data_IF_634472776860
#
_entry.id   IF_634472776860
#
_cell.length_a   1.000
_cell.length_b   1.000
_cell.length_c   1.000
_cell.angle_alpha   90.00
_cell.angle_beta   90.00
_cell.angle_gamma   90.00
#
_symmetry.space_group_name_H-M   'P 1'
#
loop_
_entity.id
_entity.type
_entity.pdbx_description
1 polymer ?
#
# COMPACT_ATOMS: atom_id res chain seq x y z
N UNK A 1 -20.63 5.94 13.00
CA UNK A 1 -21.99 5.77 12.05
C UNK A 1 -22.07 5.54 11.07
N UNK A 2 -22.30 4.82 9.49
CA UNK A 2 -22.27 5.42 8.07
C UNK A 2 -23.84 5.75 7.71
N UNK A 3 -23.92 6.95 7.86
CA UNK A 3 -25.38 7.06 7.96
C UNK A 3 -25.76 7.45 6.35
N UNK A 4 -25.03 7.69 5.46
CA UNK A 4 -25.37 8.09 4.21
C UNK A 4 -25.65 6.73 3.79
N UNK A 5 -24.53 5.86 3.67
CA UNK A 5 -25.30 4.40 3.34
C UNK A 5 -26.44 3.79 3.95
N UNK A 6 -26.16 4.12 5.30
CA UNK A 6 -28.44 3.81 5.87
C UNK A 6 -29.20 4.36 5.13
N UNK A 7 -29.22 5.76 4.78
CA UNK A 7 -30.32 6.25 4.12
C UNK A 7 -29.78 5.99 2.44
N UNK A 8 -29.09 5.60 1.75
CA UNK A 8 -28.83 5.06 0.52
C UNK A 8 -29.55 3.53 0.63
N UNK A 9 -29.56 2.15 1.95
CA UNK A 9 -29.83 1.72 1.93
C UNK A 9 -31.92 1.45 1.90
N UNK A 10 -31.82 2.73 2.91
CA UNK A 10 -33.57 3.34 2.80
C UNK A 10 -33.95 3.42 1.24
N UNK A 11 -33.54 4.50 0.86
CA UNK A 11 -33.85 4.86 -0.70
C UNK A 11 -33.76 3.73 -1.64
N UNK A 12 -33.14 2.72 -1.60
CA UNK A 12 -32.97 1.82 -2.42
C UNK A 12 -34.14 0.72 -1.97
N UNK A 13 -34.44 0.55 -1.05
CA UNK A 13 -35.60 -0.45 -0.82
C UNK A 13 -35.01 -1.91 -0.19
N UNK A 14 -34.19 -1.63 0.57
CA UNK A 14 -33.15 -3.17 0.43
C UNK A 14 -33.90 -3.36 2.23
N UNK A 15 -33.84 -4.80 1.99
CA UNK A 15 -34.74 -5.30 3.48
C UNK A 15 -33.76 -6.97 3.81
N UNK A 16 -34.37 -7.63 4.72
CA UNK A 16 -33.32 -8.91 5.22
C UNK A 16 -31.90 -8.09 5.71
N UNK A 17 -31.09 -9.70 6.16
CA UNK A 17 -29.81 -9.56 6.69
C UNK A 17 -29.02 -8.82 5.67
N UNK A 18 -28.46 -7.58 6.82
CA UNK A 18 -26.90 -6.80 6.43
C UNK A 18 -25.95 -6.99 7.47
N UNK A 19 -24.78 -7.61 6.48
CA UNK A 19 -23.32 -7.63 7.56
C UNK A 19 -23.00 -6.07 7.95
N UNK A 20 -22.78 -5.55 8.81
CA UNK A 20 -22.25 -4.28 9.15
C UNK A 20 -21.26 -3.90 9.82
N UNK A 21 -20.06 -3.91 9.53
CA UNK A 21 -18.96 -3.91 10.16
C UNK A 21 -18.49 -3.01 11.50
N UNK A 22 -19.59 -1.62 10.98
CA UNK A 22 -19.28 -0.52 12.12
C UNK A 22 -19.87 -0.38 13.17
N UNK A 23 -20.51 -1.68 13.74
CA UNK A 23 -21.29 -1.96 15.12
C UNK A 23 -20.70 -3.64 15.89
N UNK A 24 -19.04 -3.61 15.85
CA UNK A 24 -18.23 -4.48 16.01
C UNK A 24 -18.95 -5.58 15.59
N UNK A 25 -19.37 -5.55 14.13
CA UNK A 25 -18.99 -6.59 13.16
C UNK A 25 -20.37 -7.68 12.90
N UNK A 26 -21.56 -7.28 13.61
CA UNK A 26 -22.92 -7.81 13.52
C UNK A 26 -23.69 -7.96 12.35
N UNK A 27 -24.52 -8.65 11.62
CA UNK A 27 -25.78 -8.85 11.10
C UNK A 27 -27.16 -7.76 12.03
N UNK A 28 -27.64 -7.09 10.95
CA UNK A 28 -28.74 -6.19 11.31
C UNK A 28 -29.82 -6.87 10.47
N UNK A 29 -30.81 -7.14 10.70
CA UNK A 29 -32.19 -6.82 10.03
C UNK A 29 -32.28 -5.52 10.02
N UNK A 30 -32.28 -5.56 8.34
CA UNK A 30 -33.06 -4.17 8.04
C UNK A 30 -34.67 -3.88 7.12
N UNK A 31 -35.22 -2.93 7.74
CA UNK A 31 -36.72 -3.24 7.69
C UNK A 31 -37.82 -3.90 7.80
N UNK A 32 -37.45 -4.93 8.82
CA UNK A 32 -38.53 -5.39 9.49
C UNK A 32 -38.39 -4.96 11.22
N UNK A 33 -39.16 -4.36 12.00
CA UNK A 33 -39.22 -3.73 12.80
C UNK A 33 -39.65 -4.42 14.18
N UNK A 34 -39.64 -4.24 15.21
CA UNK A 34 -38.65 -2.54 15.75
C UNK A 34 -37.55 -3.41 16.98
N UNK A 35 -36.31 -3.83 16.57
CA UNK A 35 -35.65 -3.66 17.40
C UNK A 35 -34.16 -3.73 16.56
N UNK A 36 -33.62 -3.05 16.66
CA UNK A 36 -32.23 -2.77 16.40
C UNK A 36 -31.36 -3.88 16.87
N UNK A 37 -31.51 -5.17 16.61
CA UNK A 37 -31.00 -5.94 17.62
C UNK A 37 -29.21 -6.37 16.86
N UNK A 38 -28.08 -5.83 16.53
CA UNK A 38 -27.25 -6.54 16.47
C UNK A 38 -26.81 -7.75 17.10
N UNK A 39 -26.60 -9.00 16.43
CA UNK A 39 -26.29 -9.97 16.72
C UNK A 39 -24.77 -9.80 17.29
N UNK A 40 -25.16 -9.76 18.53
CA UNK A 40 -24.23 -10.60 19.32
C UNK A 40 -25.24 -11.68 20.02
N UNK A 41 -25.18 -13.04 19.14
CA UNK A 41 -25.55 -14.10 19.35
C UNK A 41 -26.20 -14.44 20.64
N UNK A 42 -27.36 -13.25 20.84
CA UNK A 42 -28.67 -13.18 21.67
C UNK A 42 -27.58 -13.50 23.13
N UNK A 43 -26.59 -13.50 23.38
CA UNK A 43 -26.19 -13.17 24.51
C UNK A 43 -24.69 -12.17 24.86
N UNK A 44 -24.25 -11.50 23.91
CA UNK A 44 -23.61 -10.41 24.31
C UNK A 44 -22.05 -10.90 24.19
N UNK A 45 -21.57 -11.70 23.50
CA UNK A 45 -20.36 -12.00 23.50
C UNK A 45 -20.59 -12.45 21.56
N UNK A 46 -19.12 -11.83 21.42
CA UNK A 46 -18.45 -12.15 19.79
C UNK A 46 -17.57 -12.98 20.08
N UNK A 47 -17.26 -14.41 19.66
CA UNK A 47 -16.46 -15.30 19.44
C UNK A 47 -15.06 -14.47 19.45
N UNK A 48 -14.01 -14.31 20.01
CA UNK A 48 -12.46 -13.25 19.20
C UNK A 48 -12.60 -13.85 17.90
N UNK A 49 -12.24 -15.11 17.48
CA UNK A 49 -12.00 -15.40 15.68
C UNK A 49 -12.89 -14.80 14.99
N UNK A 50 -14.21 -14.54 15.35
CA UNK A 50 -15.03 -14.07 14.20
C UNK A 50 -15.11 -12.40 14.19
N UNK A 51 -14.51 -11.45 15.63
CA UNK A 51 -14.08 -10.13 15.06
C UNK A 51 -12.92 -10.38 14.12
N UNK A 52 -12.36 -11.12 14.43
CA UNK A 52 -10.89 -11.08 13.27
C UNK A 52 -11.15 -11.41 11.95
N UNK A 53 -12.44 -12.43 11.78
CA UNK A 53 -12.78 -12.81 10.68
C UNK A 53 -13.74 -11.60 9.66
N UNK A 54 -14.40 -10.73 10.70
CA UNK A 54 -15.12 -9.62 10.27
C UNK A 54 -13.98 -8.40 9.83
N UNK A 55 -13.05 -7.98 10.72
CA UNK A 55 -11.86 -7.12 10.32
C UNK A 55 -11.35 -7.49 9.16
N UNK A 56 -10.78 -8.58 9.14
CA UNK A 56 -10.05 -9.16 7.78
C UNK A 56 -11.01 -9.23 6.40
N UNK A 57 -12.16 -9.83 6.70
CA UNK A 57 -13.25 -9.79 5.88
C UNK A 57 -13.28 -8.57 5.10
N UNK A 58 -12.92 -6.84 5.49
CA UNK A 58 -12.41 -5.65 4.71
C UNK A 58 -11.40 -5.88 3.32
N UNK A 59 -10.59 -7.06 3.81
CA UNK A 59 -9.19 -7.08 2.91
C UNK A 59 -9.39 -8.49 2.08
N UNK A 60 -10.19 -9.36 2.20
CA UNK A 60 -10.14 -10.82 2.15
C UNK A 60 -11.71 -11.57 1.91
N UNK A 61 -11.83 -11.52 0.04
CA UNK A 61 -13.00 -11.73 -0.50
C UNK A 61 -13.36 -13.42 -0.18
N UNK A 62 -12.68 -14.58 0.40
CA UNK A 62 -12.76 -15.75 0.46
C UNK A 62 -13.29 -15.61 2.04
N UNK A 63 -12.21 -14.86 3.09
CA UNK A 63 -13.39 -14.34 4.39
C UNK A 63 -14.71 -14.26 4.19
N UNK A 64 -15.05 -12.68 3.21
CA UNK A 64 -16.27 -12.57 2.90
C UNK A 64 -17.35 -13.44 2.89
N UNK A 65 -17.12 -14.29 1.74
CA UNK A 65 -17.73 -15.20 1.48
C UNK A 65 -18.09 -16.51 2.44
N UNK A 66 -16.91 -16.57 3.50
CA UNK A 66 -17.18 -17.61 4.29
C UNK A 66 -18.01 -16.86 5.82
N UNK A 67 -18.10 -15.82 5.87
CA UNK A 67 -19.21 -15.08 6.45
C UNK A 67 -20.55 -15.48 6.19
N UNK A 68 -20.55 -14.88 5.08
CA UNK A 68 -21.66 -14.90 4.64
C UNK A 68 -22.47 -16.24 4.15
N UNK A 69 -21.51 -17.51 4.40
CA UNK A 69 -22.21 -18.47 4.58
C UNK A 69 -22.75 -19.33 5.60
N UNK A 70 -21.48 -18.66 7.00
CA UNK A 70 -21.86 -18.74 7.90
C UNK A 70 -22.99 -18.05 8.56
N UNK A 71 -23.65 -16.55 7.88
CA UNK A 71 -24.69 -16.01 8.74
C UNK A 71 -25.38 -15.58 7.61
N UNK A 72 -25.78 -16.01 6.26
CA UNK A 72 -26.60 -15.64 5.73
C UNK A 72 -26.96 -14.40 5.23
N UNK A 73 -26.34 -13.12 5.24
CA UNK A 73 -26.44 -12.03 4.96
C UNK A 73 -26.63 -12.06 3.39
N UNK A 74 -26.66 -10.79 2.06
CA UNK A 74 -26.61 -10.67 1.16
C UNK A 74 -26.08 -9.61 0.71
N UNK A 75 -26.20 -8.76 1.80
CA UNK A 75 -25.92 -6.93 1.65
C UNK A 75 -24.78 -7.29 2.91
N UNK A 76 -23.83 -5.83 2.42
CA UNK A 76 -22.84 -5.63 3.16
C UNK A 76 -22.09 -4.45 3.43
N UNK A 77 -22.32 -3.45 4.41
CA UNK A 77 -22.01 -2.31 4.61
C UNK A 77 -20.47 -2.52 5.49
N UNK A 78 -19.42 -2.25 4.58
CA UNK A 78 -17.80 -2.31 5.15
C UNK A 78 -17.67 -1.02 5.08
N UNK A 79 -16.50 -0.85 6.63
CA UNK A 79 -16.00 0.50 6.84
C UNK A 79 -15.32 0.89 5.44
N UNK A 80 -14.93 1.89 4.88
CA UNK A 80 -14.00 2.65 3.76
C UNK A 80 -12.78 1.97 5.01
N UNK A 81 -12.05 1.56 4.13
CA UNK A 81 -10.57 0.68 4.63
C UNK A 81 -9.82 2.45 5.25
N UNK A 82 -9.42 2.20 6.27
CA UNK A 82 -8.83 3.07 6.78
C UNK A 82 -7.06 2.60 7.23
N UNK A 83 -6.20 3.65 6.32
CA UNK A 83 -4.74 2.58 6.70
C UNK A 83 -4.07 2.46 5.61
N UNK A 84 -2.81 2.43 5.09
CA UNK A 84 -1.80 2.46 4.19
C UNK A 84 -2.18 1.19 3.19
N UNK A 85 -2.72 1.39 2.38
CA UNK A 85 -2.65 0.44 0.68
C UNK A 85 -2.73 -0.80 1.13
N UNK A 86 -4.32 -0.93 1.38
CA UNK A 86 -4.97 -2.71 1.02
C UNK A 86 -4.24 -3.26 -0.22
N UNK A 87 -3.81 -4.09 -0.01
CA UNK A 87 -3.20 -5.31 -1.00
C UNK A 87 -4.35 -5.24 -2.46
N UNK A 88 -3.61 -4.65 -3.39
CA UNK A 88 -4.41 -4.43 -4.90
C UNK A 88 -5.01 -5.45 -5.38
N UNK A 89 -5.26 -6.87 -4.49
CA UNK A 89 -5.67 -8.01 -5.20
C UNK A 89 -7.48 -8.90 -4.79
N UNK A 90 -7.35 -8.22 -3.47
CA UNK A 90 -8.64 -8.36 -2.91
C UNK A 90 -9.55 -7.85 -1.98
N UNK A 91 -10.53 -7.51 -3.04
CA UNK A 91 -12.34 -6.99 -2.31
C UNK A 91 -12.80 -6.94 -3.07
N UNK A 92 -13.21 -7.26 -4.34
CA UNK A 92 -14.52 -7.64 -4.85
C UNK A 92 -14.74 -8.68 -5.38
N UNK A 93 -15.20 -9.99 -3.90
CA UNK A 93 -15.49 -11.60 -4.57
C UNK A 93 -16.44 -11.97 -6.07
N UNK A 94 -16.45 -12.42 -6.41
CA UNK A 94 -17.05 -12.53 -8.06
C UNK A 94 -18.69 -12.14 -7.80
N UNK A 95 -18.72 -12.79 -6.90
CA UNK A 95 -21.09 -13.16 -6.44
C UNK A 95 -21.22 -11.45 -5.53
N UNK A 96 -20.48 -10.68 -5.67
CA UNK A 96 -20.41 -9.45 -4.85
C UNK A 96 -20.25 -8.14 -6.45
N UNK A 97 -20.98 -7.03 -5.89
CA UNK A 97 -21.29 -5.88 -6.77
C UNK A 97 -20.73 -4.27 -5.68
N UNK A 98 -20.31 -3.44 -6.06
CA UNK A 98 -20.50 -2.54 -4.94
C UNK A 98 -21.35 -1.56 -5.54
N UNK A 99 -22.16 -0.96 -4.84
CA UNK A 99 -23.24 0.06 -5.40
C UNK A 99 -23.77 0.89 -4.49
N UNK A 100 -22.62 1.47 -3.39
CA UNK A 100 -22.77 2.78 -2.78
C UNK A 100 -21.40 2.80 -2.23
N UNK A 101 -20.47 3.68 -2.16
CA UNK A 101 -19.57 4.28 -1.39
C UNK A 101 -19.60 5.36 -1.14
N UNK A 102 -19.07 6.15 0.30
CA UNK A 102 -18.03 7.20 0.50
C UNK A 102 -17.20 7.52 1.66
N UNK A 103 -17.07 8.42 2.18
CA UNK A 103 -15.66 8.48 2.62
C UNK A 103 -15.65 7.75 3.80
N UNK A 104 -16.71 6.56 4.53
CA UNK A 104 -17.26 6.58 5.72
C UNK A 104 -17.50 4.83 5.47
N UNK A 105 -17.89 4.51 4.07
CA UNK A 105 -18.32 3.15 4.03
C UNK A 105 -18.72 2.56 2.96
N UNK A 106 -18.39 1.69 2.41
CA UNK A 106 -18.67 0.56 1.57
C UNK A 106 -19.71 0.02 1.32
N UNK A 107 -20.99 -0.22 0.29
CA UNK A 107 -22.08 -1.15 0.03
C UNK A 107 -21.74 -1.85 -0.74
N UNK A 108 -21.71 -3.51 -0.48
CA UNK A 108 -21.84 -4.54 -1.49
C UNK A 108 -23.10 -5.26 -1.39
N UNK A 109 -23.53 -5.55 -2.72
CA UNK A 109 -24.88 -6.48 -2.82
C UNK A 109 -24.52 -7.72 -3.33
N UNK A 110 -24.71 -8.71 -2.69
CA UNK A 110 -24.91 -9.88 -3.85
C UNK A 110 -25.53 -9.93 -4.95
N UNK A 111 -25.02 -10.93 -5.96
CA UNK A 111 -25.76 -10.81 -7.31
C UNK A 111 -26.45 -12.15 -7.49
N UNK A 112 -27.48 -11.74 -6.54
CA UNK A 112 -28.80 -12.70 -6.47
C UNK A 112 -30.24 -11.91 -7.51
N UNK A 113 -30.59 -12.73 -7.85
CA UNK A 113 -31.94 -12.24 -8.64
C UNK A 113 -32.80 -11.17 -8.15
N UNK A 114 -33.42 -11.34 -6.43
CA UNK A 114 -33.84 -9.72 -5.63
C UNK A 114 -33.11 -8.50 -6.24
N UNK A 115 -31.77 -8.43 -5.90
CA UNK A 115 -30.71 -7.70 -5.73
C UNK A 115 -30.42 -7.12 -6.89
N UNK A 116 -30.56 -7.77 -8.56
CA UNK A 116 -30.11 -7.63 -9.40
C UNK A 116 -30.78 -6.33 -10.10
N UNK A 117 -31.49 -5.64 -9.90
CA UNK A 117 -32.39 -4.80 -10.22
C UNK A 117 -31.25 -3.23 -9.83
N UNK A 118 -30.94 -3.12 -8.48
CA UNK A 118 -30.12 -2.68 -7.90
C UNK A 118 -28.89 -2.36 -8.29
N UNK A 119 -28.13 -3.48 -8.40
CA UNK A 119 -27.02 -3.82 -9.47
C UNK A 119 -27.02 -3.56 -10.72
N UNK A 120 -28.28 -3.48 -11.47
CA UNK A 120 -28.02 -3.04 -12.56
C UNK A 120 -28.24 -1.51 -12.53
N UNK A 121 -28.63 -1.12 -11.50
CA UNK A 121 -28.90 0.68 -11.61
C UNK A 121 -27.86 1.12 -11.21
N UNK A 122 -27.13 1.05 -9.88
CA UNK A 122 -26.28 1.17 -9.23
C UNK A 122 -24.74 0.68 -9.31
N UNK A 123 -24.93 -0.30 -9.86
CA UNK A 123 -23.29 -0.82 -9.85
C UNK A 123 -21.84 0.19 -10.56
N UNK A 124 -21.38 0.17 -9.59
CA UNK A 124 -19.59 0.78 -9.70
C UNK A 124 -18.86 -0.25 -10.50
N UNK A 125 -19.27 -0.38 -11.60
CA UNK A 125 -18.26 -1.17 -12.85
C UNK A 125 -17.28 -1.11 -13.12
N UNK A 126 -17.02 0.78 -12.80
CA UNK A 126 -15.95 1.15 -13.46
C UNK A 126 -14.54 1.16 -12.47
N UNK A 127 -15.38 1.70 -11.01
CA UNK A 127 -14.92 2.38 -10.14
C UNK A 127 -14.41 1.77 -8.80
N UNK A 128 -13.23 0.60 -9.05
CA UNK A 128 -13.04 0.06 -7.80
C UNK A 128 -12.40 0.82 -6.56
N UNK A 129 -13.31 1.07 -5.63
CA UNK A 129 -12.74 1.85 -4.70
C UNK A 129 -12.16 1.18 -3.54
N UNK A 130 -11.33 0.09 -3.90
CA UNK A 130 -10.71 -0.99 -3.29
C UNK A 130 -8.99 -0.31 -3.94
N UNK A 131 -9.32 -0.71 -5.25
CA UNK A 131 -8.19 0.67 -5.89
C UNK A 131 -8.04 1.74 -6.16
N UNK A 132 -7.33 2.48 -4.89
CA UNK A 132 -7.37 3.60 -5.47
C UNK A 132 -7.00 4.59 -6.58
N UNK A 133 -6.38 5.61 -7.06
CA UNK A 133 -5.99 6.10 -7.98
C UNK A 133 -5.66 5.25 -9.09
N UNK A 134 -4.27 4.99 -8.75
CA UNK A 134 -3.75 3.97 -9.15
C UNK A 134 -4.91 2.51 -10.03
N UNK A 135 -5.62 2.03 -10.18
CA UNK A 135 -6.64 0.94 -10.31
C UNK A 135 -7.40 1.99 -11.19
N UNK A 136 -7.17 3.55 -10.83
CA UNK A 136 -8.70 3.89 -12.02
C UNK A 136 -8.05 3.94 -13.31
N UNK A 137 -6.92 4.47 -12.97
CA UNK A 137 -5.84 5.56 -14.44
C UNK A 137 -5.84 4.44 -15.58
N UNK A 138 -5.75 3.43 -15.55
CA UNK A 138 -5.28 2.34 -16.75
C UNK A 138 -7.10 2.51 -17.51
N UNK A 139 -8.29 2.39 -16.67
CA UNK A 139 -9.58 2.56 -16.95
C UNK A 139 -10.10 4.07 -17.71
N UNK A 140 -9.10 4.91 -17.28
CA UNK A 140 -9.72 6.21 -17.78
C UNK A 140 -9.13 6.61 -19.13
N UNK A 141 -7.77 5.48 -19.39
CA UNK A 141 -7.54 5.40 -21.00
C UNK A 141 -8.00 5.01 -21.88
N UNK A 142 -9.16 4.02 -21.52
CA UNK A 142 -9.74 3.09 -22.58
C UNK A 142 -11.18 3.00 -22.09
N UNK A 143 -11.71 3.93 -21.16
CA UNK A 143 -13.25 4.77 -21.13
C UNK A 143 -13.32 6.00 -20.60
N UNK A 144 -12.92 6.90 -20.13
CA UNK A 144 -13.35 8.17 -19.76
C UNK A 144 -14.55 8.63 -19.04
N UNK A 145 -15.37 9.02 -19.95
CA UNK A 145 -16.84 9.51 -20.32
C UNK A 145 -17.35 9.02 -18.75
N UNK A 146 -17.70 7.27 -19.05
CA UNK A 146 -18.15 6.57 -18.30
C UNK A 146 -18.26 6.42 -17.03
N UNK A 147 -16.24 6.58 -16.73
CA UNK A 147 -16.13 6.67 -15.35
C UNK A 147 -16.44 7.61 -14.65
N UNK A 148 -15.82 9.07 -15.52
CA UNK A 148 -16.54 10.02 -14.24
C UNK A 148 -17.86 10.40 -14.12
N UNK A 149 -18.73 9.55 -15.33
CA UNK A 149 -20.16 10.02 -15.08
C UNK A 149 -20.38 9.43 -13.63
N UNK A 150 -20.34 7.93 -13.32
CA UNK A 150 -20.42 6.77 -12.09
C UNK A 150 -19.80 8.10 -10.79
N UNK A 151 -18.04 8.58 -10.83
CA UNK A 151 -17.73 9.02 -10.09
C UNK A 151 -18.42 10.40 -10.04
N UNK A 152 -19.23 11.26 -10.69
CA UNK A 152 -20.18 12.50 -10.60
C UNK A 152 -21.42 11.96 -9.49
N UNK A 153 -22.05 10.95 -10.59
CA UNK A 153 -23.37 10.43 -9.63
C UNK A 153 -23.18 10.58 -8.48
N UNK A 154 -21.91 9.32 -7.87
CA UNK A 154 -21.61 9.10 -6.19
C UNK A 154 -21.94 10.80 -5.49
N UNK A 155 -20.51 11.73 -6.12
CA UNK A 155 -20.13 12.72 -5.58
C UNK A 155 -21.85 13.63 -5.27
N UNK A 156 -23.09 13.59 -6.51
CA UNK A 156 -23.77 14.17 -5.89
C UNK A 156 -24.67 13.70 -5.21
N UNK A 157 -24.76 12.10 -4.68
CA UNK A 157 -25.57 11.55 -3.89
C UNK A 157 -24.99 11.45 -2.53
N UNK A 158 -23.54 11.91 -2.29
CA UNK A 158 -22.50 11.38 -1.03
C UNK A 158 -22.06 13.14 -0.79
N UNK A 159 -21.45 13.43 -1.98
CA UNK A 159 -20.40 14.69 -1.44
C UNK A 159 -19.30 14.03 -0.97
N UNK A 160 -19.15 12.82 -1.16
CA UNK A 160 -17.75 11.91 -0.34
C UNK A 160 -16.30 13.14 -1.34
N UNK A 161 -15.56 13.22 -0.22
CA UNK A 161 -14.44 13.61 -0.25
C UNK A 161 -13.41 13.33 -1.47
N UNK A 162 -13.59 11.63 -1.24
CA UNK A 162 -12.75 10.53 -1.88
C UNK A 162 -13.01 10.58 -3.09
N UNK A 163 -14.30 10.89 -3.06
CA UNK A 163 -15.41 11.06 -4.90
C UNK A 163 -14.44 12.11 -5.84
N UNK A 164 -14.30 13.39 -4.67
CA UNK A 164 -13.59 14.17 -5.34
C UNK A 164 -12.12 14.51 -5.63
N UNK A 165 -11.55 13.92 -5.19
CA UNK A 165 -10.21 13.36 -5.53
C UNK A 165 -10.21 12.59 -6.18
N UNK A 166 -10.89 11.17 -6.78
CA UNK A 166 -10.35 10.96 -7.98
C UNK A 166 -11.26 11.41 -9.19
N UNK A 167 -12.42 12.19 -8.98
CA UNK A 167 -12.21 13.32 -9.58
C UNK A 167 -11.37 14.32 -10.39
N UNK A 168 -10.67 14.77 -9.46
CA UNK A 168 -9.72 15.77 -9.72
C UNK A 168 -8.50 14.66 -10.20
N UNK A 169 -7.82 13.54 -10.15
CA UNK A 169 -7.19 12.91 -10.87
C UNK A 169 -7.88 12.43 -12.06
N UNK A 170 -9.00 11.86 -12.40
CA UNK A 170 -9.41 11.59 -14.05
C UNK A 170 -9.22 13.03 -14.73
N UNK A 171 -9.49 14.40 -14.17
CA UNK A 171 -9.66 15.63 -15.32
C UNK A 171 -8.05 15.65 -15.46
N UNK A 172 -7.34 15.51 -14.29
CA UNK A 172 -6.02 15.91 -14.54
C UNK A 172 -5.48 15.01 -15.55
N UNK A 173 -5.88 13.39 -15.54
CA UNK A 173 -4.83 13.14 -16.40
C UNK A 173 -5.99 13.23 -18.48
N UNK A 174 -7.17 13.84 -18.11
CA UNK A 174 -7.99 14.47 -19.51
C UNK A 174 -7.07 15.70 -19.44
N UNK A 175 -6.28 16.57 -18.83
CA UNK A 175 -5.42 17.48 -18.94
C UNK A 175 -6.59 18.94 -18.91
N UNK A 176 -7.64 18.61 -18.31
CA UNK A 176 -8.81 19.26 -17.75
C UNK A 176 -8.34 20.30 -16.16
N UNK A 177 -7.61 21.04 -16.72
CA UNK A 177 -6.66 21.22 -15.35
C UNK A 177 -7.54 22.34 -14.61
N UNK A 178 -8.24 23.30 -15.24
CA UNK A 178 -9.15 23.76 -14.15
C UNK A 178 -10.36 23.07 -13.77
N UNK A 179 -10.52 22.44 -14.20
CA UNK A 179 -12.11 21.44 -13.46
C UNK A 179 -11.19 20.24 -12.29
N UNK A 180 -9.98 19.95 -12.50
CA UNK A 180 -9.14 19.26 -11.72
C UNK A 180 -8.85 20.36 -10.49
N UNK A 181 -8.84 21.34 -10.61
CA UNK A 181 -8.73 21.71 -9.33
C UNK A 181 -10.04 22.52 -8.83
N UNK A 182 -11.03 22.45 -9.19
CA UNK A 182 -12.53 22.87 -9.17
C UNK A 182 -12.59 21.61 -7.97
N UNK A 183 -12.45 20.34 -8.52
CA UNK A 183 -12.45 18.83 -7.89
C UNK A 183 -11.72 18.59 -6.13
N UNK A 184 -10.24 19.01 -6.74
CA UNK A 184 -9.73 18.94 -5.59
C UNK A 184 -9.49 19.80 -4.40
N UNK A 185 -10.14 21.33 -4.86
CA UNK A 185 -10.68 22.03 -3.39
C UNK A 185 -11.86 21.91 -2.84
N UNK A 186 -12.65 20.83 -3.73
CA UNK A 186 -13.67 20.03 -3.23
C UNK A 186 -13.52 19.46 -1.81
N UNK A 187 -12.72 18.79 -2.15
CA UNK A 187 -12.17 17.81 -1.31
C UNK A 187 -11.80 18.42 0.69
N UNK A 188 -12.71 17.86 1.39
CA UNK A 188 -12.59 18.22 3.00
C UNK A 188 -11.96 17.36 4.05
N UNK A 189 -12.22 15.96 3.81
CA UNK A 189 -11.88 14.88 4.31
C UNK A 189 -10.09 14.87 4.86
N UNK A 190 -10.07 14.47 6.05
CA UNK A 190 -8.46 14.32 6.43
C UNK A 190 -7.81 13.38 5.78
N UNK A 191 -8.16 12.40 5.48
CA UNK A 191 -7.42 11.27 4.78
C UNK A 191 -6.85 11.48 3.17
N UNK A 192 -7.73 12.55 2.74
CA UNK A 192 -7.59 13.12 1.44
C UNK A 192 -7.01 13.87 0.77
N UNK A 193 -6.79 15.17 2.22
CA UNK A 193 -6.78 16.02 1.94
C UNK A 193 -4.96 16.37 1.53
N UNK A 194 -4.00 15.85 1.61
CA UNK A 194 -2.96 15.09 1.49
C UNK A 194 -2.91 15.53 0.18
N UNK A 195 -3.47 14.05 -0.34
CA UNK A 195 -3.29 14.20 -2.04
C UNK A 195 -4.17 14.82 -2.93
N UNK A 196 -5.06 15.56 -2.16
CA UNK A 196 -6.23 16.36 -2.67
C UNK A 196 -5.15 17.98 -3.30
N UNK A 197 -3.77 18.09 -1.99
CA UNK A 197 -2.75 19.30 -1.90
C UNK A 197 -1.60 18.84 -3.15
N UNK A 198 -1.45 17.29 -3.23
CA UNK A 198 -0.45 17.10 -4.22
C UNK A 198 -1.28 16.96 -5.67
N UNK A 199 -2.47 16.57 -6.05
CA UNK A 199 -3.21 16.84 -6.87
C UNK A 199 -3.21 18.35 -7.55
N UNK A 200 -3.26 19.49 -6.57
CA UNK A 200 -3.40 20.69 -6.82
C UNK A 200 -2.04 21.72 -7.47
N UNK A 201 -0.92 20.74 -6.87
CA UNK A 201 0.16 21.43 -6.71
C UNK A 201 0.36 21.19 -8.09
N UNK A 202 0.03 19.52 -9.07
CA UNK A 202 0.57 18.86 -9.81
C UNK A 202 -0.19 19.46 -11.44
N UNK A 203 -2.16 19.93 -10.72
CA UNK A 203 -2.81 20.33 -11.59
C UNK A 203 -2.66 22.08 -11.84
N UNK A 204 -1.83 23.08 -11.02
CA UNK A 204 -1.39 24.45 -11.12
C UNK A 204 -0.01 24.10 -11.64
N UNK A 205 0.57 23.44 -11.89
CA UNK A 205 2.01 23.37 -13.02
C UNK A 205 2.00 22.91 -13.91
N UNK A 206 1.11 21.75 -14.31
CA UNK A 206 0.69 20.98 -15.97
C UNK A 206 -0.27 22.48 -16.16
N UNK A 207 -0.41 23.15 -16.13
CA UNK A 207 -1.39 24.65 -16.45
C UNK A 207 -0.45 25.51 -16.61
N UNK A 208 0.93 25.33 -16.21
CA UNK A 208 1.93 26.89 -16.34
C UNK A 208 1.79 27.58 -15.06
N UNK A 209 1.02 27.37 -14.34
CA UNK A 209 1.16 28.06 -13.12
C UNK A 209 1.92 28.05 -12.15
N UNK A 210 3.00 27.81 -11.89
CA UNK A 210 4.21 27.05 -11.79
C UNK A 210 4.28 27.87 -10.00
N UNK A 211 3.80 29.06 -10.32
CA UNK A 211 4.04 29.62 -8.67
C UNK A 211 2.53 29.13 -7.63
N UNK A 212 1.88 29.42 -8.27
CA UNK A 212 0.70 28.35 -7.53
C UNK A 212 0.67 27.04 -6.97
N UNK A 213 1.73 26.25 -7.99
CA UNK A 213 2.29 24.91 -7.68
C UNK A 213 3.23 25.17 -6.28
N UNK A 214 4.31 25.76 -6.54
CA UNK A 214 5.00 26.16 -5.08
C UNK A 214 4.47 26.41 -4.15
N UNK A 215 3.05 27.14 -3.77
CA UNK A 215 2.60 28.10 -2.35
C UNK A 215 2.24 26.20 -1.82
N UNK A 216 1.62 25.32 -2.83
CA UNK A 216 0.94 24.31 -2.31
C UNK A 216 2.06 22.99 -2.16
N UNK A 217 3.29 23.06 -2.85
CA UNK A 217 4.37 22.02 -2.34
C UNK A 217 5.19 22.59 -1.44
N UNK A 218 5.40 23.99 -0.47
CA UNK A 218 5.74 24.47 0.38
C UNK A 218 4.61 23.70 1.18
N UNK A 219 3.34 24.05 1.51
CA UNK A 219 2.41 23.34 2.33
C UNK A 219 2.37 22.03 2.73
N UNK A 220 3.00 21.08 1.44
CA UNK A 220 3.16 19.51 1.54
C UNK A 220 4.44 19.53 2.41
N UNK A 221 5.74 20.38 2.28
CA UNK A 221 6.97 19.95 2.85
C UNK A 221 6.74 20.11 4.34
N UNK A 222 5.79 21.10 5.02
CA UNK A 222 6.01 21.51 6.52
C UNK A 222 4.99 20.17 7.45
N UNK A 223 4.33 19.25 6.52
CA UNK A 223 3.49 18.23 6.79
C UNK A 223 4.17 16.96 6.48
N UNK A 224 4.43 16.69 5.69
CA UNK A 224 5.62 15.39 5.09
C UNK A 224 6.84 15.55 4.35
N UNK A 225 7.97 16.25 5.22
CA UNK A 225 9.33 16.56 3.82
C UNK A 225 9.99 15.68 3.41
N UNK A 226 9.58 14.81 2.92
CA UNK A 226 9.94 13.65 2.07
C UNK A 226 10.62 14.20 0.87
N UNK A 227 11.92 12.79 0.49
CA UNK A 227 13.15 13.47 -0.29
C UNK A 227 11.89 13.95 -1.80
N UNK A 228 10.83 13.41 -2.21
CA UNK A 228 9.85 13.32 -3.11
C UNK A 228 9.14 15.00 -2.63
N UNK A 229 8.94 15.10 -2.21
CA UNK A 229 7.78 16.46 -2.11
C UNK A 229 9.10 17.53 -1.89
N UNK A 230 10.30 17.51 -1.37
CA UNK A 230 11.49 18.04 -1.32
C UNK A 230 12.16 19.02 -2.92
N UNK A 231 11.90 17.65 -3.62
CA UNK A 231 12.21 17.77 -4.91
C UNK A 231 11.53 18.33 -5.81
N UNK A 232 10.18 18.03 -5.37
CA UNK A 232 9.17 18.49 -6.15
C UNK A 232 9.07 20.22 -6.09
N UNK A 233 8.99 20.40 -4.86
CA UNK A 233 9.35 21.95 -4.56
C UNK A 233 10.47 22.82 -5.32
N UNK A 234 11.77 22.02 -4.90
CA UNK A 234 12.51 22.57 -5.41
C UNK A 234 12.58 22.60 -6.94
N UNK A 235 12.56 21.77 -7.55
CA UNK A 235 11.81 21.55 -9.04
C UNK A 235 11.35 22.86 -9.86
N UNK A 236 9.91 23.30 -9.17
CA UNK A 236 9.32 24.11 -9.59
C UNK A 236 9.77 25.69 -9.09
N UNK A 237 10.40 25.92 -7.58
CA UNK A 237 10.96 26.85 -7.24
C UNK A 237 12.26 27.41 -8.58
N UNK A 238 13.15 26.34 -8.83
CA UNK A 238 13.86 26.60 -10.04
C UNK A 238 13.53 26.68 -11.38
N UNK A 239 12.29 26.21 -11.67
CA UNK A 239 11.71 26.89 -12.96
C UNK A 239 10.93 28.32 -12.71
N UNK A 240 10.82 28.86 -11.74
CA UNK A 240 10.57 30.39 -11.79
C UNK A 240 11.61 31.45 -11.37
N UNK A 241 12.90 30.44 -11.11
CA UNK A 241 14.23 31.44 -11.09
C UNK A 241 14.26 31.28 -9.70
N UNK A 242 13.77 30.82 -8.47
CA UNK A 242 14.47 30.96 -6.98
C UNK A 242 15.27 29.67 -7.31
N UNK A 243 16.53 30.17 -7.48
CA UNK A 243 17.31 29.00 -6.91
C UNK A 243 17.59 28.53 -6.01
N UNK A 244 18.03 29.78 -5.22
CA UNK A 244 18.60 29.60 -3.81
C UNK A 244 17.91 28.97 -2.94
N UNK A 245 16.09 29.34 -2.81
CA UNK A 245 15.27 28.12 -2.44
C UNK A 245 15.43 26.98 -2.95
N UNK A 246 15.59 26.81 -3.86
CA UNK A 246 15.17 25.67 -4.88
C UNK A 246 16.77 24.48 -4.21
N UNK A 247 18.15 25.26 -4.17
CA UNK A 247 18.84 24.20 -3.53
C UNK A 247 18.69 23.50 -2.29
N UNK A 248 18.45 25.17 -1.62
CA UNK A 248 18.35 24.45 0.20
C UNK A 248 16.99 23.53 0.60
N UNK A 249 15.92 23.04 -0.76
CA UNK A 249 14.95 22.10 -0.76
C UNK A 249 15.57 21.28 -1.54
N UNK A 250 16.37 20.81 -2.50
CA UNK A 250 16.94 19.71 -3.14
C UNK A 250 18.65 19.50 -2.30
N UNK A 251 19.17 20.24 -1.45
CA UNK A 251 20.23 19.31 -0.46
C UNK A 251 19.75 18.58 0.40
N UNK A 252 17.98 19.34 1.19
CA UNK A 252 17.42 18.87 2.05
C UNK A 252 17.31 16.93 1.57
N UNK A 253 16.04 16.95 0.57
CA UNK A 253 15.79 16.07 -0.16
C UNK A 253 17.10 14.70 -0.79
N UNK A 254 18.54 15.85 -0.94
CA UNK A 254 19.63 14.57 -1.31
C UNK A 254 20.25 14.38 0.37
N UNK A 255 20.10 15.03 1.26
CA UNK A 255 21.09 14.53 2.60
C UNK A 255 19.91 13.09 3.15
N UNK A 256 18.35 13.55 3.06
CA UNK A 256 17.35 12.51 3.41
C UNK A 256 17.26 11.25 2.77
N UNK A 257 17.58 10.88 1.31
CA UNK A 257 17.96 10.09 0.44
C UNK A 257 19.35 10.32 -0.50
N UNK A 258 19.97 9.96 0.02
CA UNK A 258 21.76 9.67 -1.23
C UNK A 258 21.03 9.37 -2.21
N UNK A 259 20.48 8.04 -2.28
CA UNK A 259 20.25 7.58 -3.56
C UNK A 259 19.10 8.22 -4.36
N UNK A 260 18.42 8.53 -4.32
CA UNK A 260 17.54 9.65 -5.01
C UNK A 260 18.19 10.25 -5.67
N UNK A 261 18.25 9.97 -7.36
CA UNK A 261 19.32 10.53 -8.55
C UNK A 261 18.15 11.13 -8.76
N UNK A 262 17.19 11.13 -9.03
CA UNK A 262 16.10 12.71 -9.56
C UNK A 262 16.80 14.00 -9.22
N UNK A 263 17.42 13.90 -7.65
CA UNK A 263 17.47 15.57 -7.03
C UNK A 263 19.31 15.67 -7.86
N UNK A 264 19.85 15.11 -8.50
CA UNK A 264 21.10 15.51 -8.72
C UNK A 264 21.06 16.26 -10.05
N UNK A 265 21.02 16.34 -11.36
CA UNK A 265 20.93 16.91 -12.31
C UNK A 265 19.92 18.08 -11.90
N UNK A 266 18.79 18.40 -11.48
CA UNK A 266 18.22 19.77 -10.81
C UNK A 266 18.96 20.56 -10.02
N UNK A 267 19.79 19.75 -9.13
CA UNK A 267 20.75 20.47 -7.76
C UNK A 267 21.64 21.37 -8.74
N UNK A 268 22.39 20.12 -9.57
CA UNK A 268 23.68 21.05 -10.22
C UNK A 268 23.41 21.91 -11.41
N UNK A 269 22.48 22.02 -12.02
CA UNK A 269 21.88 23.06 -12.56
C UNK A 269 21.53 24.39 -11.59
N UNK A 270 21.24 24.28 -10.50
CA UNK A 270 20.50 25.22 -9.80
C UNK A 270 21.80 25.69 -9.36
N UNK A 271 22.91 25.07 -9.08
CA UNK A 271 24.25 25.40 -8.66
C UNK A 271 25.28 25.98 -9.78
N UNK A 272 25.19 25.67 -10.93
CA UNK A 272 25.65 26.34 -12.28
C UNK A 272 24.84 27.77 -12.11
N UNK A 273 23.97 27.71 -11.70
CA UNK A 273 22.92 29.38 -12.37
C UNK A 273 23.90 30.13 -10.92
N UNK A 274 23.80 29.53 -9.94
CA UNK A 274 23.99 30.47 -8.62
C UNK A 274 25.94 30.94 -8.63
N UNK A 275 26.32 30.13 -9.53
CA UNK A 275 28.02 30.01 -9.64
C UNK A 275 28.67 29.46 -8.88
N UNK A 276 28.20 28.53 -8.31
CA UNK A 276 28.89 27.27 -7.32
C UNK A 276 29.35 25.80 -7.98
N UNK A 277 30.53 26.24 -9.21
CA UNK A 277 31.26 25.49 -9.84
C UNK A 277 31.28 24.19 -9.04
N UNK A 278 31.93 24.40 -7.39
CA UNK A 278 33.27 23.60 -7.11
C UNK A 278 31.89 22.14 -6.38
N UNK A 279 31.08 22.75 -5.93
CA UNK A 279 29.66 21.95 -5.88
C UNK A 279 29.24 20.69 -6.43
N UNK A 280 28.96 21.60 -8.12
CA UNK A 280 28.70 20.86 -8.81
C UNK A 280 29.53 19.70 -9.27
N UNK A 281 30.94 19.68 -9.29
CA UNK A 281 31.87 18.61 -9.57
C UNK A 281 31.36 17.53 -8.37
N UNK A 282 31.71 17.72 -7.21
CA UNK A 282 31.03 16.94 -6.10
C UNK A 282 30.11 16.10 -6.12
N UNK A 283 28.72 16.82 -6.47
CA UNK A 283 27.44 16.74 -7.04
C UNK A 283 27.44 15.57 -8.07
N UNK A 284 28.42 15.87 -9.42
CA UNK A 284 28.74 14.66 -10.23
C UNK A 284 29.24 13.43 -9.78
N UNK A 285 30.27 13.66 -8.85
CA UNK A 285 30.79 11.96 -8.55
C UNK A 285 29.62 11.23 -7.24
N UNK A 286 28.79 12.17 -6.98
CA UNK A 286 27.76 11.66 -6.20
C UNK A 286 26.59 11.07 -6.77
N UNK A 287 26.18 11.44 -7.88
CA UNK A 287 25.45 11.37 -8.88
C UNK A 287 25.42 9.69 -9.69
N UNK A 288 26.76 9.83 -9.99
CA UNK A 288 27.32 8.43 -10.94
C UNK A 288 27.29 7.48 -9.71
N UNK A 289 27.75 7.20 -8.54
CA UNK A 289 27.60 6.66 -7.48
C UNK A 289 25.61 6.16 -7.30
N UNK A 290 25.00 7.30 -6.97
CA UNK A 290 23.92 6.66 -6.70
C UNK A 290 23.00 6.38 -8.17
N UNK A 291 23.27 6.49 -9.08
CA UNK A 291 22.79 5.67 -10.70
C UNK A 291 23.14 4.53 -10.26
N UNK A 292 24.54 4.22 -9.93
CA UNK A 292 25.04 2.58 -9.78
C UNK A 292 24.32 2.15 -8.50
N UNK A 293 24.09 2.42 -7.89
CA UNK A 293 23.14 2.14 -6.92
C UNK A 293 21.72 1.64 -7.21
N UNK A 294 21.15 2.28 -7.70
CA UNK A 294 19.94 2.33 -8.34
C UNK A 294 19.91 1.52 -9.45
N UNK A 295 20.73 1.23 -10.21
CA UNK A 295 21.22 0.32 -11.02
C UNK A 295 21.10 -1.31 -10.01
N UNK A 296 21.69 -1.46 -9.70
CA UNK A 296 21.93 -2.32 -8.80
C UNK A 296 20.91 -2.81 -7.85
N UNK A 297 19.62 -1.44 -7.21
CA UNK A 297 18.57 -2.22 -7.31
C UNK A 297 17.40 -2.55 -7.78
N UNK A 298 17.47 -1.96 -8.97
CA UNK A 298 16.88 -2.17 -10.27
C UNK A 298 17.10 -4.08 -10.28
N UNK A 299 18.02 -4.54 -10.60
CA UNK A 299 18.36 -5.97 -10.68
C UNK A 299 17.94 -6.58 -9.58
N UNK A 300 18.37 -5.82 -8.19
CA UNK A 300 17.47 -6.88 -7.12
C UNK A 300 16.05 -7.33 -7.35
N UNK A 301 15.45 -5.68 -7.71
CA UNK A 301 13.93 -6.36 -8.03
C UNK A 301 13.54 -7.07 -8.94
N UNK A 302 14.01 -6.77 -10.34
CA UNK A 302 13.79 -7.43 -11.16
C UNK A 302 14.32 -9.35 -10.96
N UNK A 303 15.30 -9.44 -9.75
CA UNK A 303 15.50 -10.88 -9.11
C UNK A 303 14.57 -11.30 -8.24
N UNK A 304 13.98 -10.31 -8.12
CA UNK A 304 13.03 -10.71 -6.18
C UNK A 304 11.68 -11.23 -7.35
N UNK A 305 11.31 -10.37 -8.74
CA UNK A 305 10.10 -10.74 -9.26
C UNK A 305 10.20 -12.00 -10.45
N UNK A 306 11.77 -12.39 -11.17
CA UNK A 306 11.57 -13.88 -11.60
C UNK A 306 11.89 -14.67 -10.59
N UNK A 307 12.13 -14.60 -9.19
CA UNK A 307 11.84 -15.71 -8.11
C UNK A 307 10.83 -15.89 -8.05
N UNK A 308 9.35 -14.68 -8.15
CA UNK A 308 8.14 -15.41 -8.11
C UNK A 308 7.27 -16.00 -8.71
N UNK A 309 8.18 -15.78 -9.69
CA UNK A 309 7.47 -16.56 -11.25
C UNK A 309 8.17 -18.14 -11.58
N UNK A 310 9.27 -18.40 -10.64
CA UNK A 310 9.75 -19.64 -10.44
C UNK A 310 10.68 -19.97 -11.16
N UNK A 311 11.71 -18.65 -11.51
CA UNK A 311 13.19 -18.37 -12.80
C UNK A 311 13.94 -18.40 -12.20
N UNK A 312 14.01 -19.48 -11.11
CA UNK A 312 15.44 -18.93 -9.85
C UNK A 312 17.03 -19.16 -10.38
N UNK A 313 17.24 -19.65 -11.92
CA UNK A 313 18.37 -19.26 -12.54
C UNK A 313 18.55 -17.98 -12.70
N UNK A 314 17.61 -17.27 -13.79
CA UNK A 314 17.61 -16.01 -14.33
C UNK A 314 18.19 -14.76 -12.83
N UNK A 315 16.98 -15.30 -11.66
CA UNK A 315 16.85 -14.46 -10.64
C UNK A 315 18.45 -14.55 -9.87
N UNK A 316 19.09 -15.61 -9.95
CA UNK A 316 20.53 -15.56 -9.50
C UNK A 316 21.08 -14.74 -10.54
N UNK A 317 21.21 -14.65 -11.95
CA UNK A 317 22.16 -13.79 -12.70
C UNK A 317 21.90 -12.27 -12.42
N UNK A 318 20.51 -11.87 -11.74
CA UNK A 318 20.15 -10.45 -11.86
C UNK A 318 20.99 -10.31 -10.11
N UNK A 319 20.83 -10.93 -9.19
CA UNK A 319 21.40 -11.17 -7.99
C UNK A 319 22.61 -10.74 -8.07
N UNK A 320 23.17 -11.06 -9.06
CA UNK A 320 25.04 -11.32 -9.18
C UNK A 320 25.37 -9.91 -9.68
N UNK A 321 24.20 -9.54 -10.58
CA UNK A 321 24.41 -8.20 -11.18
C UNK A 321 24.37 -6.48 -10.13
N UNK A 322 23.07 -7.19 -9.40
CA UNK A 322 23.06 -6.03 -8.77
C UNK A 322 24.25 -6.21 -7.38
N UNK A 323 25.02 -7.27 -6.98
CA UNK A 323 25.98 -7.48 -5.94
C UNK A 323 27.38 -7.10 -6.38
N UNK A 324 27.39 -7.02 -7.90
CA UNK A 324 28.74 -6.49 -8.66
C UNK A 324 28.68 -5.04 -8.45
N UNK A 325 27.61 -4.33 -9.09
CA UNK A 325 26.77 -3.09 -8.93
C UNK A 325 27.18 -2.10 -7.32
N UNK A 326 26.90 -2.93 -6.42
CA UNK A 326 26.99 -3.39 -4.75
C UNK A 326 26.78 -4.13 -3.78
N UNK A 327 28.34 -4.48 -4.00
CA UNK A 327 28.66 -5.33 -3.36
C UNK A 327 28.59 -5.30 -2.26
N UNK A 328 28.13 -4.30 -1.36
CA UNK A 328 27.54 -4.35 0.00
C UNK A 328 26.35 -4.41 0.25
N UNK A 329 25.27 -5.08 -0.38
CA UNK A 329 23.89 -4.63 -0.29
C UNK A 329 23.26 -6.14 0.43
N UNK A 330 22.99 -5.95 2.09
CA UNK A 330 23.03 -6.94 2.64
C UNK A 330 21.34 -7.57 2.21
N UNK A 331 20.22 -6.54 1.18
CA UNK A 331 18.99 -7.38 1.01
C UNK A 331 19.57 -7.69 0.20
N UNK A 332 20.08 -7.89 -0.78
CA UNK A 332 20.83 -9.08 -2.22
C UNK A 332 21.39 -9.82 -1.62
N UNK A 333 22.52 -10.12 -0.89
CA UNK A 333 23.21 -11.13 -0.39
C UNK A 333 22.26 -12.32 0.26
N UNK A 334 21.32 -11.53 1.42
CA UNK A 334 19.67 -12.28 1.59
C UNK A 334 18.61 -13.35 1.06
N UNK A 335 18.55 -12.36 -0.43
CA UNK A 335 17.59 -13.00 -1.31
C UNK A 335 18.39 -14.00 -1.85
N UNK A 336 19.73 -13.80 -2.54
CA UNK A 336 20.96 -14.71 -3.30
C UNK A 336 20.62 -15.83 -2.04
N UNK A 337 20.95 -16.22 -0.53
CA UNK A 337 20.53 -16.92 0.15
C UNK A 337 19.20 -17.71 -0.12
N UNK A 338 17.78 -17.21 0.22
CA UNK A 338 16.67 -17.75 -0.12
C UNK A 338 16.62 -18.50 -1.37
N UNK A 339 17.13 -18.00 -2.86
CA UNK A 339 17.43 -18.37 -3.63
C UNK A 339 17.67 -19.66 -3.62
N UNK A 340 19.17 -20.08 -3.16
CA UNK A 340 20.00 -21.35 -2.34
C UNK A 340 19.33 -22.39 -2.27
N UNK A 341 18.76 -21.30 -1.07
CA UNK A 341 17.41 -22.40 0.17
C UNK A 341 16.76 -23.03 -0.26
N UNK A 342 15.88 -22.28 -1.59
CA UNK A 342 14.63 -22.90 -2.20
C UNK A 342 15.04 -24.31 -3.24
N UNK A 343 16.68 -23.98 -3.60
CA UNK A 343 17.04 -24.73 -4.03
C UNK A 343 17.78 -26.36 -3.73
N UNK A 344 17.54 -26.20 -2.42
CA UNK A 344 18.43 -27.30 -1.59
C UNK A 344 19.67 -26.80 -1.37
N UNK A 345 20.89 -25.60 -2.01
CA UNK A 345 22.00 -25.78 -1.49
C UNK A 345 21.94 -25.36 -0.09
N UNK A 346 22.26 -25.85 0.85
CA UNK A 346 22.29 -25.57 2.47
C UNK A 346 23.50 -24.48 3.07
N UNK A 347 24.53 -24.94 2.05
CA UNK A 347 25.78 -24.41 2.44
C UNK A 347 26.02 -22.87 1.81
N UNK A 348 25.62 -22.98 0.59
CA UNK A 348 25.39 -21.38 0.10
C UNK A 348 24.88 -21.16 0.43
N UNK A 349 23.54 -21.14 0.99
CA UNK A 349 22.27 -20.25 1.48
C UNK A 349 23.23 -20.14 2.94
N UNK A 350 23.88 -20.44 3.73
CA UNK A 350 24.12 -20.29 4.74
C UNK A 350 25.18 -19.10 4.79
N UNK A 351 26.09 -19.17 3.68
CA UNK A 351 27.66 -18.46 3.43
C UNK A 351 26.79 -17.50 3.29
N UNK A 352 25.87 -16.79 2.31
CA UNK A 352 24.86 -15.61 1.65
C UNK A 352 24.58 -14.91 3.02
N UNK A 353 23.63 -15.46 3.53
CA UNK A 353 22.99 -14.97 4.88
C UNK A 353 23.79 -14.55 6.01
N UNK A 354 25.21 -15.51 6.43
CA UNK A 354 25.64 -14.50 6.92
C UNK A 354 26.84 -13.25 6.38
N UNK A 355 26.99 -13.55 5.51
CA UNK A 355 27.51 -12.13 4.73
C UNK A 355 26.63 -10.88 4.85
N UNK A 356 24.76 -11.01 4.55
CA UNK A 356 24.28 -10.37 4.81
C UNK A 356 24.12 -9.90 6.58
N UNK A 357 24.64 -11.01 7.19
CA UNK A 357 24.12 -10.73 8.98
C UNK A 357 25.65 -9.83 8.91
N UNK A 358 26.70 -10.16 8.18
CA UNK A 358 27.82 -9.09 8.39
C UNK A 358 27.70 -7.69 8.20
N UNK A 359 26.89 -7.72 7.15
CA UNK A 359 26.71 -6.24 6.76
C UNK A 359 25.44 -5.11 7.60
N UNK A 360 24.52 -6.12 8.09
CA UNK A 360 23.45 -5.64 8.41
C UNK A 360 23.03 -6.63 10.04
N UNK A 361 23.75 -6.71 11.14
CA UNK A 361 23.69 -7.99 12.01
C UNK A 361 22.00 -7.89 12.44
N UNK A 362 20.89 -6.67 11.96
CA UNK A 362 19.40 -6.74 12.42
C UNK A 362 18.74 -7.12 11.05
N UNK A 363 19.26 -7.62 10.29
CA UNK A 363 18.44 -7.66 9.08
C UNK A 363 17.44 -9.13 9.44
N UNK A 364 16.24 -8.76 9.90
CA UNK A 364 15.76 -9.65 10.69
C UNK A 364 15.22 -10.94 9.34
N UNK A 365 15.09 -10.61 7.65
CA UNK A 365 15.29 -11.93 6.70
C UNK A 365 16.37 -12.74 6.57
N UNK A 366 17.31 -12.13 7.02
CA UNK A 366 18.41 -13.05 6.98
C UNK A 366 18.56 -13.87 8.67
N UNK A 367 18.16 -13.53 9.26
CA UNK A 367 17.69 -13.95 10.74
C UNK A 367 16.92 -15.60 10.37
N UNK A 368 15.83 -15.12 9.67
CA UNK A 368 14.82 -16.00 9.21
C UNK A 368 15.37 -17.24 8.39
N UNK A 369 15.85 -17.00 6.87
CA UNK A 369 16.63 -18.12 6.26
C UNK A 369 17.57 -18.59 7.19
N UNK A 370 18.48 -18.28 8.00
CA UNK A 370 19.54 -19.00 9.03
C UNK A 370 18.18 -20.19 9.66
N UNK A 371 17.58 -19.30 10.21
CA UNK A 371 16.75 -20.37 10.88
C UNK A 371 16.22 -21.76 10.18
N UNK A 372 15.70 -21.18 8.78
CA UNK A 372 14.96 -22.08 7.94
C UNK A 372 16.29 -23.48 7.28
N UNK A 373 17.29 -22.53 7.16
CA UNK A 373 18.84 -23.53 6.60
C UNK A 373 18.81 -24.79 7.64
N UNK A 374 19.10 -24.15 9.16
CA UNK A 374 19.39 -25.10 10.15
C UNK A 374 18.45 -25.95 10.66
N UNK A 375 17.37 -25.47 10.62
CA UNK A 375 15.96 -26.47 10.97
C UNK A 375 16.14 -27.48 9.77
N UNK A 376 16.27 -27.37 8.40
CA UNK A 376 15.95 -28.68 7.61
C UNK A 376 17.88 -29.30 7.73
N UNK A 377 18.14 -28.87 7.98
CA UNK A 377 19.49 -29.35 8.92
C UNK A 377 19.63 -30.34 9.85
N UNK A 378 18.82 -30.49 10.76
CA UNK A 378 18.30 -30.84 12.05
C UNK A 378 19.06 -29.90 13.24
N UNK A 379 19.68 -29.07 12.98
CA UNK A 379 20.19 -27.96 14.42
C UNK A 379 19.03 -27.03 14.45
N UNK A 380 18.52 -27.92 15.81
CA UNK A 380 17.25 -27.04 16.29
C UNK A 380 17.49 -26.06 17.13
N UNK A 381 18.91 -26.11 18.09
CA UNK A 381 19.42 -25.54 18.73
C UNK A 381 19.61 -23.60 18.05
N UNK A 382 20.59 -24.17 16.89
CA UNK A 382 20.55 -23.05 15.75
C UNK A 382 19.76 -22.18 15.17
N UNK A 383 18.30 -22.95 14.53
CA UNK A 383 17.26 -22.70 14.15
C UNK A 383 16.53 -21.91 15.22
N UNK A 384 16.04 -22.22 16.12
CA UNK A 384 15.13 -22.13 17.04
C UNK A 384 16.00 -19.97 18.16
N UNK A 385 17.67 -20.02 18.19
CA UNK A 385 18.32 -18.87 18.30
C UNK A 385 17.59 -17.66 16.88
N UNK A 386 17.87 -18.35 15.87
CA UNK A 386 17.53 -17.22 14.73
C UNK A 386 16.20 -16.93 14.71
N UNK A 387 15.51 -18.12 14.54
CA UNK A 387 13.73 -17.62 15.01
C UNK A 387 13.51 -16.72 16.15
N UNK A 388 13.85 -16.66 17.08
CA UNK A 388 13.39 -15.98 18.11
C UNK A 388 14.31 -14.40 18.15
N UNK A 389 15.53 -14.36 17.45
CA UNK A 389 16.10 -12.74 16.95
C UNK A 389 14.89 -12.29 15.73
N UNK A 390 14.34 -13.00 14.48
CA UNK A 390 13.73 -12.75 13.59
C UNK A 390 12.36 -11.97 14.56
N UNK A 391 12.08 -12.75 15.39
CA UNK A 391 10.61 -12.47 16.17
C UNK A 391 10.59 -10.98 17.01
N UNK A 392 12.10 -10.84 17.99
CA UNK A 392 12.50 -10.03 18.32
C UNK A 392 12.61 -8.87 17.36
N UNK A 393 13.02 -8.59 16.05
CA UNK A 393 13.07 -7.54 15.15
C UNK A 393 11.25 -7.30 14.24
N UNK A 394 10.77 -8.31 14.10
CA UNK A 394 9.81 -8.30 13.36
C UNK A 394 8.46 -9.10 14.10
N UNK A 395 8.11 -8.89 15.37
CA UNK A 395 7.34 -9.32 16.35
C UNK A 395 5.66 -9.18 15.73
N UNK A 396 5.28 -8.56 15.11
CA UNK A 396 3.97 -8.65 14.23
C UNK A 396 3.92 -8.71 12.59
N UNK A 397 4.86 -9.22 12.14
CA UNK A 397 5.34 -9.92 10.81
C UNK A 397 3.96 -10.34 10.20
N UNK A 398 3.80 -10.82 9.34
CA UNK A 398 3.01 -11.92 8.61
C UNK A 398 3.80 -13.50 8.87
N UNK A 399 4.74 -13.32 8.86
CA UNK A 399 5.83 -14.56 9.33
C UNK A 399 5.93 -14.92 10.44
N UNK A 400 5.71 -13.91 11.40
CA UNK A 400 5.88 -14.45 12.77
C UNK A 400 4.73 -15.53 13.72
N UNK A 401 3.72 -15.80 12.83
CA UNK A 401 2.82 -16.57 13.12
C UNK A 401 3.46 -18.27 12.81
N UNK A 402 4.28 -17.74 11.76
CA UNK A 402 4.37 -19.53 10.96
C UNK A 402 5.97 -19.91 12.25
N UNK A 403 6.38 -18.59 12.27
CA UNK A 403 7.77 -18.41 13.41
C UNK A 403 7.22 -18.97 14.61
N UNK A 404 6.37 -18.48 15.67
CA UNK A 404 5.87 -18.98 16.28
C UNK A 404 5.54 -20.30 16.72
N UNK A 405 4.67 -20.88 15.54
CA UNK A 405 4.32 -22.17 15.24
C UNK A 405 5.76 -23.23 15.31
N UNK A 406 6.48 -22.90 14.76
CA UNK A 406 7.36 -23.54 14.60
C UNK A 406 8.08 -23.61 15.48
N UNK A 407 8.69 -22.64 16.55
CA UNK A 407 9.11 -22.63 17.89
C UNK A 407 8.01 -23.76 18.81
N UNK A 408 7.10 -23.65 18.79
CA UNK A 408 6.22 -24.51 19.70
C UNK A 408 5.88 -26.25 19.33
N UNK A 409 6.75 -25.93 18.25
CA UNK A 409 7.08 -27.44 18.09
C UNK A 409 8.18 -29.04 18.88
N UNK A 410 8.02 -29.51 19.37
CA UNK A 410 8.64 -30.24 19.96
C UNK A 410 10.47 -30.56 20.04
N UNK A 411 10.83 -30.62 18.83
CA UNK A 411 11.81 -30.75 17.81
C UNK A 411 12.91 -29.11 18.48
N UNK A 412 12.00 -27.57 18.51
CA UNK A 412 12.57 -26.82 18.31
C UNK A 412 12.33 -26.19 19.65
N UNK A 413 11.22 -26.94 20.53
CA UNK A 413 10.92 -26.29 22.06
C UNK A 413 11.75 -26.54 23.11
N UNK A 414 13.20 -27.09 23.08
CA UNK A 414 14.06 -27.76 23.53
C UNK A 414 12.99 -28.62 24.56
N UNK A 415 13.80 -29.85 24.89
CA UNK A 415 13.88 -30.68 26.64
C UNK A 415 14.03 -30.13 27.66
N UNK A 416 12.70 -29.22 28.01
CA UNK A 416 12.49 -28.69 29.65
C UNK A 416 13.02 -30.17 30.43
N UNK A 417 14.17 -29.66 31.45
CA UNK A 417 15.39 -30.46 31.48
C UNK A 417 14.29 -31.84 32.23
N UNK A 418 14.91 -33.47 31.53
CA UNK A 418 14.45 -34.23 32.42
C UNK A 418 16.02 -35.07 32.71
N UNK A 419 16.35 -33.73 34.01
CA UNK A 419 17.38 -34.23 34.81
C UNK A 419 16.46 -34.37 36.57
N UNK A 420 16.65 -35.44 36.79
CA UNK A 420 16.38 -36.09 38.26
C UNK A 420 17.04 -35.41 39.14
#
# INVERSE_FOLDING_TARGET
>A
MPEQALRYLDRVGIEGRVFNTFHWGGYLEWRDSPKRVPIIDGRGHIEPGVLWDIEFARQNAALLEQLQARYGFDVAIVAYPGGERAEPDAFVPPRWALVYWDDVALVYVRRTPPLATIIDRDGYRSVDPARWVDGLLPKLADGAAAVETEIRRNIGQTRSSAGYLLLGFARLHAHAYDEAIEAFQRVRGYSAIVDAAQGLAMAHWQKGDVAGAVDYYKRLVEVYPTPVMLYNLGLALTQIGNDREAVACLERARQSDPRFAPVYPVLMNAYRRLGQGDREHDLARAHSTALTLGQAEEHLRKARQLSREGKPGDAVAEVNTSLRLNPRNPQALSHLGDIYLQQGRLEEAVAQQQAALELDPDLAKAHYGLARVYELRGDHPSARRHFERYLRLEPASYLAWTVRRALSQPSLAGLVGSDR
#
